data_IF_085286936250
#
_entry.id   IF_085286936250
#
_cell.length_a   1.000
_cell.length_b   1.000
_cell.length_c   1.000
_cell.angle_alpha   90.00
_cell.angle_beta   90.00
_cell.angle_gamma   90.00
#
_symmetry.space_group_name_H-M   'P 1'
#
loop_
_entity.id
_entity.type
_entity.pdbx_description
1 polymer ?
#
# COMPACT_ATOMS: atom_id res chain seq x y z
N UNK A 1 -0.01 5.06 24.76
CA UNK A 1 0.98 4.45 23.53
C UNK A 1 2.19 4.49 24.59
N UNK A 2 3.32 5.60 25.21
CA UNK A 2 4.44 5.63 25.67
C UNK A 2 4.65 5.06 26.74
N UNK A 3 3.86 5.20 27.60
CA UNK A 3 3.56 3.51 28.90
C UNK A 3 3.27 2.34 28.63
N UNK A 4 2.79 2.17 27.38
CA UNK A 4 2.88 0.56 26.98
C UNK A 4 4.11 0.18 26.76
N UNK A 5 4.65 1.06 25.54
CA UNK A 5 6.49 0.60 25.10
C UNK A 5 7.52 0.82 26.07
N UNK A 6 7.13 2.02 27.33
CA UNK A 6 7.82 1.40 28.51
C UNK A 6 7.46 0.46 29.34
N UNK A 7 6.39 -0.34 29.12
CA UNK A 7 6.23 -1.14 30.55
C UNK A 7 4.99 -0.72 31.54
N UNK A 8 4.80 0.86 31.53
CA UNK A 8 3.99 0.77 32.72
C UNK A 8 2.63 1.02 32.44
N UNK A 9 2.29 0.71 31.96
CA UNK A 9 0.65 0.34 31.21
C UNK A 9 0.75 -1.41 30.71
N UNK A 10 -0.76 -2.25 30.76
CA UNK A 10 -0.75 -3.57 30.44
C UNK A 10 -0.80 -3.24 28.53
N UNK A 11 0.35 -3.91 27.82
CA UNK A 11 -0.50 -3.89 26.43
C UNK A 11 -1.58 -4.88 25.77
N UNK A 12 -1.91 -5.47 26.80
CA UNK A 12 -3.21 -6.75 26.92
C UNK A 12 -4.08 -6.08 27.61
N UNK A 13 -4.34 -4.77 27.64
CA UNK A 13 -5.32 -3.81 28.15
C UNK A 13 -6.18 -3.85 26.82
N UNK A 14 -7.86 -4.56 27.39
CA UNK A 14 -9.08 -4.32 25.88
C UNK A 14 -8.78 -3.15 25.86
N UNK A 15 -8.83 -1.90 26.91
CA UNK A 15 -9.11 -0.37 26.70
C UNK A 15 -8.33 0.40 25.95
N UNK A 16 -6.60 -0.02 26.07
CA UNK A 16 -5.57 0.48 25.52
C UNK A 16 -5.68 -0.36 24.08
N UNK A 17 -5.98 -2.01 23.58
CA UNK A 17 -6.26 -2.41 22.03
C UNK A 17 -7.56 -1.60 21.43
N UNK A 18 -7.99 -1.17 21.75
CA UNK A 18 -9.21 -0.52 20.88
C UNK A 18 -8.94 0.55 21.10
N UNK A 19 -8.24 1.04 22.08
CA UNK A 19 -7.99 2.55 21.66
C UNK A 19 -7.03 2.98 20.66
N UNK A 20 -6.04 1.98 20.49
CA UNK A 20 -5.20 2.12 19.87
C UNK A 20 -4.90 1.60 17.89
N UNK A 21 -6.41 0.58 17.76
CA UNK A 21 -6.98 -0.15 16.76
C UNK A 21 -8.01 1.43 16.00
N UNK A 22 -7.93 1.72 16.67
CA UNK A 22 -9.24 2.96 16.18
C UNK A 22 -8.31 4.09 15.98
N UNK A 23 -6.96 4.64 16.06
CA UNK A 23 -6.12 5.41 15.68
C UNK A 23 -6.05 5.02 14.24
N UNK A 24 -6.14 6.22 13.56
CA UNK A 24 -6.03 5.89 12.31
C UNK A 24 -4.77 6.79 11.64
N UNK A 25 -3.88 7.09 13.05
CA UNK A 25 -2.30 7.68 12.68
C UNK A 25 -2.17 9.10 11.49
N UNK A 26 -3.14 9.99 11.76
CA UNK A 26 -2.95 11.08 10.90
C UNK A 26 -1.96 11.65 10.85
N UNK A 27 -0.77 11.78 12.37
CA UNK A 27 0.14 12.64 12.44
C UNK A 27 -0.45 14.18 12.28
N UNK A 28 -1.16 15.02 12.25
CA UNK A 28 -1.45 16.07 12.30
C UNK A 28 -1.16 17.16 13.32
N UNK A 29 -1.02 16.16 14.42
CA UNK A 29 -0.55 16.61 15.74
C UNK A 29 1.10 17.16 15.88
N UNK A 30 1.67 16.13 14.92
CA UNK A 30 3.06 16.53 15.00
C UNK A 30 4.29 17.66 14.56
N UNK A 31 3.59 18.37 13.54
CA UNK A 31 4.02 19.61 13.15
C UNK A 31 3.53 20.73 14.27
N UNK A 32 2.83 20.31 14.75
CA UNK A 32 2.31 21.77 16.02
C UNK A 32 2.81 21.64 17.10
N UNK A 33 3.24 20.25 17.70
CA UNK A 33 3.93 19.59 18.98
C UNK A 33 5.14 20.80 19.49
N UNK A 34 5.26 21.74 20.60
CA UNK A 34 5.50 22.39 20.89
C UNK A 34 7.07 20.85 21.28
N UNK A 35 6.60 20.18 21.49
CA UNK A 35 7.19 19.17 22.54
C UNK A 35 7.94 18.21 21.17
N UNK A 36 8.11 18.11 20.24
CA UNK A 36 8.55 17.48 18.95
C UNK A 36 7.94 16.07 19.10
N UNK A 37 6.58 15.56 19.46
CA UNK A 37 6.45 14.35 20.36
C UNK A 37 6.91 13.76 18.98
N UNK A 38 7.28 12.78 18.02
CA UNK A 38 7.31 12.01 17.23
C UNK A 38 6.52 10.69 17.46
N UNK A 39 5.30 11.41 17.52
CA UNK A 39 3.48 10.42 17.50
C UNK A 39 3.28 9.37 16.64
N UNK A 40 4.05 9.57 15.24
CA UNK A 40 3.78 8.25 14.17
C UNK A 40 4.89 7.03 14.89
N UNK A 41 6.21 7.63 15.23
CA UNK A 41 6.71 6.11 15.74
C UNK A 41 6.62 5.82 17.02
N UNK A 42 5.67 6.66 18.13
CA UNK A 42 5.45 6.28 19.05
C UNK A 42 4.06 5.17 19.11
N UNK A 43 3.14 5.35 18.19
CA UNK A 43 2.36 4.42 17.86
C UNK A 43 2.47 3.15 16.95
N UNK A 44 3.82 3.39 16.36
CA UNK A 44 4.47 2.29 15.77
C UNK A 44 5.07 1.08 16.50
N UNK A 45 5.37 1.38 17.87
CA UNK A 45 6.26 0.99 18.56
C UNK A 45 5.18 -0.06 19.17
N UNK A 46 4.47 1.32 20.38
CA UNK A 46 3.15 0.93 20.94
C UNK A 46 2.27 -0.20 19.84
N UNK A 47 2.28 -0.50 18.54
CA UNK A 47 1.37 -1.77 18.38
C UNK A 47 2.35 -2.77 17.75
N UNK A 48 3.44 -2.77 17.98
CA UNK A 48 4.34 -3.63 17.81
C UNK A 48 4.59 -4.49 19.49
N UNK A 49 4.45 -3.23 21.10
CA UNK A 49 4.77 -4.09 21.65
C UNK A 49 2.98 -4.96 22.06
N UNK A 50 2.04 -3.99 21.67
CA UNK A 50 0.57 -4.77 21.75
C UNK A 50 0.63 -6.13 20.78
N UNK A 51 0.90 -6.10 19.76
CA UNK A 51 0.80 -6.76 18.68
C UNK A 51 1.93 -8.47 18.98
N UNK A 52 3.28 -8.34 19.87
CA UNK A 52 3.61 -8.85 20.65
C UNK A 52 3.35 -9.37 22.02
N UNK A 53 2.40 -9.13 22.33
CA UNK A 53 1.91 -9.13 23.78
C UNK A 53 0.18 -10.10 23.42
N UNK A 54 -0.56 -9.71 22.20
CA UNK A 54 -1.40 -10.01 22.10
C UNK A 54 -1.22 -10.17 19.83
N UNK A 55 -0.79 -11.65 19.93
CA UNK A 55 -0.55 -11.89 18.82
C UNK A 55 -1.87 -12.27 17.57
N UNK A 56 -1.86 -10.86 16.46
CA UNK A 56 -3.11 -11.23 15.45
C UNK A 56 -3.16 -12.78 15.35
N UNK A 57 -4.58 -12.95 14.26
CA UNK A 57 -5.25 -14.14 14.55
C UNK A 57 -4.42 -14.86 13.19
N UNK A 58 -4.18 -16.12 13.52
CA UNK A 58 -3.21 -16.90 12.03
C UNK A 58 -3.65 -16.55 10.52
N UNK A 59 -5.11 -16.37 10.47
CA UNK A 59 -4.86 -15.50 9.30
C UNK A 59 -4.62 -14.27 8.54
N UNK A 60 -4.59 -13.51 9.35
CA UNK A 60 -4.07 -12.52 9.35
C UNK A 60 -2.64 -12.33 8.98
N UNK A 61 -1.90 -13.20 10.12
CA UNK A 61 -0.30 -13.25 10.10
C UNK A 61 -0.07 -14.15 9.00
N UNK A 62 -0.67 -15.05 8.23
CA UNK A 62 -0.56 -15.45 7.17
C UNK A 62 -0.71 -14.65 5.79
N UNK A 63 -1.60 -13.89 6.20
CA UNK A 63 -1.59 -13.03 4.68
C UNK A 63 -0.45 -11.58 5.32
N UNK A 64 0.43 -11.28 6.29
CA UNK A 64 1.04 -10.37 6.71
C UNK A 64 2.35 -11.02 5.94
N UNK A 65 2.75 -12.58 5.86
CA UNK A 65 3.85 -13.01 5.57
C UNK A 65 3.63 -13.10 4.07
N UNK A 66 1.90 -13.36 3.76
CA UNK A 66 2.27 -13.45 1.91
C UNK A 66 2.66 -11.92 1.38
N UNK A 67 2.09 -10.67 2.07
CA UNK A 67 2.38 -9.74 1.79
C UNK A 67 4.20 -9.06 1.85
N UNK A 68 5.10 -10.09 2.35
CA UNK A 68 6.00 -9.93 2.83
C UNK A 68 6.86 -10.31 1.46
N UNK A 69 6.48 -11.52 0.97
CA UNK A 69 7.04 -12.66 0.22
C UNK A 69 6.90 -11.15 -1.17
N UNK A 70 7.61 -10.85 -1.76
CA UNK A 70 7.92 -10.68 -3.38
C UNK A 70 6.65 -11.72 -4.30
N UNK A 71 7.75 -12.57 -4.23
CA UNK A 71 6.73 -13.94 -5.10
C UNK A 71 5.27 -13.99 -4.89
N UNK A 72 5.00 -14.61 -3.36
CA UNK A 72 3.49 -14.82 -3.33
C UNK A 72 2.61 -13.61 -3.40
N UNK A 73 3.62 -12.23 -2.78
CA UNK A 73 2.15 -10.95 -3.16
C UNK A 73 1.84 -10.67 -5.07
N UNK A 74 2.91 -11.00 -5.79
CA UNK A 74 2.80 -11.31 -7.00
C UNK A 74 1.61 -12.31 -7.64
N UNK A 75 2.24 -13.92 -7.01
CA UNK A 75 0.99 -14.54 -7.18
C UNK A 75 -0.20 -14.28 -7.05
N UNK A 76 -0.75 -13.27 -5.96
CA UNK A 76 -1.92 -13.04 -5.32
C UNK A 76 -2.49 -11.94 -6.12
N UNK A 77 -1.76 -11.20 -6.42
CA UNK A 77 -2.18 -9.72 -7.39
C UNK A 77 -2.41 -10.42 -8.80
N UNK A 78 -1.75 -11.36 -9.31
CA UNK A 78 -2.26 -12.09 -10.70
C UNK A 78 -3.05 -12.55 -10.67
N UNK A 79 -3.36 -13.63 -9.80
CA UNK A 79 -4.46 -14.46 -9.23
C UNK A 79 -5.46 -13.59 -9.06
N UNK A 80 -5.64 -12.46 -8.32
CA UNK A 80 -7.02 -11.67 -7.80
C UNK A 80 -7.20 -10.83 -9.10
N UNK A 81 -6.27 -10.53 -10.01
CA UNK A 81 -6.66 -9.82 -11.51
C UNK A 81 -7.00 -10.81 -12.79
N UNK A 82 -6.82 -11.90 -12.54
CA UNK A 82 -7.40 -13.07 -13.62
C UNK A 82 -8.61 -12.77 -12.97
N UNK A 83 -8.90 -13.46 -11.93
CA UNK A 83 -10.65 -13.46 -11.04
C UNK A 83 -11.46 -12.55 -11.12
N UNK A 84 -10.84 -11.16 -11.54
CA UNK A 84 -11.65 -9.91 -11.36
C UNK A 84 -11.78 -9.92 -12.82
N UNK A 85 -10.76 -9.85 -13.72
CA UNK A 85 -11.41 -10.08 -15.25
C UNK A 85 -12.14 -11.16 -15.79
N UNK A 86 -12.19 -12.66 -15.36
CA UNK A 86 -13.28 -13.35 -15.17
C UNK A 86 -14.48 -12.95 -14.73
N UNK A 87 -14.82 -12.50 -13.96
CA UNK A 87 -15.84 -11.93 -13.60
C UNK A 87 -16.30 -13.16 -12.32
N UNK A 88 -15.35 -14.23 -12.30
CA UNK A 88 -15.76 -15.05 -11.50
C UNK A 88 -15.98 -14.33 -9.70
N UNK A 89 -15.46 -13.41 -10.09
CA UNK A 89 -15.50 -12.59 -8.35
C UNK A 89 -16.68 -12.05 -8.19
N UNK A 90 -17.54 -11.56 -8.87
CA UNK A 90 -18.84 -10.96 -8.98
C UNK A 90 -20.00 -12.54 -8.87
N UNK A 91 -19.72 -13.62 -9.66
CA UNK A 91 -20.42 -14.54 -9.79
C UNK A 91 -20.38 -15.38 -8.02
N UNK A 92 -19.00 -15.55 -7.52
CA UNK A 92 -18.87 -16.13 -6.40
C UNK A 92 -19.44 -15.30 -5.29
N UNK A 93 -19.68 -13.78 -5.64
CA UNK A 93 -20.13 -13.22 -4.29
C UNK A 93 -22.14 -13.23 -4.35
N UNK A 94 -22.52 -13.02 -5.81
CA UNK A 94 -24.16 -13.95 -5.72
C UNK A 94 -24.28 -15.19 -5.14
N UNK A 95 -23.20 -15.92 -5.36
CA UNK A 95 -23.56 -17.74 -4.61
C UNK A 95 -23.17 -17.71 -3.30
N UNK A 96 -22.48 -16.68 -2.38
CA UNK A 96 -21.98 -16.75 -1.34
C UNK A 96 -23.15 -15.80 -0.57
N UNK A 97 -23.72 -14.81 -1.31
CA UNK A 97 -24.47 -14.07 -0.56
C UNK A 97 -25.39 -15.03 0.08
N UNK A 98 -26.24 -16.34 -0.08
CA UNK A 98 -26.96 -17.05 0.58
C UNK A 98 -26.11 -17.94 1.32
N UNK A 99 -25.40 -17.60 2.27
CA UNK A 99 -24.62 -18.51 2.94
C UNK A 99 -23.68 -17.36 3.98
N UNK A 100 -24.63 -17.13 5.45
CA UNK A 100 -24.50 -16.93 6.31
C UNK A 100 -23.09 -16.34 7.02
N UNK A 101 -22.29 -17.68 6.63
CA UNK A 101 -20.94 -17.61 7.61
C UNK A 101 -20.05 -17.36 6.51
N UNK A 102 -20.18 -17.02 5.43
CA UNK A 102 -18.66 -16.59 4.44
C UNK A 102 -18.69 -14.91 4.70
N UNK A 103 -19.19 -14.54 5.61
CA UNK A 103 -19.05 -12.75 5.78
C UNK A 103 -17.46 -12.51 5.08
N UNK A 104 -16.48 -12.79 5.57
CA UNK A 104 -15.36 -11.96 5.60
C UNK A 104 -14.84 -12.40 3.88
N UNK A 105 -15.21 -13.69 3.42
CA UNK A 105 -14.85 -14.02 2.29
C UNK A 105 -15.37 -13.16 0.67
N UNK A 106 -17.03 -12.91 1.54
CA UNK A 106 -17.33 -12.22 0.70
C UNK A 106 -17.54 -11.02 0.35
N UNK A 107 -16.68 -10.28 1.97
CA UNK A 107 -16.66 -8.70 1.71
C UNK A 107 -15.27 -8.97 0.84
N UNK A 108 -14.29 -9.60 0.85
CA UNK A 108 -12.92 -9.93 0.11
C UNK A 108 -13.59 -9.83 -1.47
N UNK A 109 -14.25 -10.73 -1.39
CA UNK A 109 -15.03 -10.76 -2.96
C UNK A 109 -15.24 -9.97 -3.81
N UNK A 110 -16.21 -9.13 -2.99
CA UNK A 110 -16.94 -7.57 -3.20
C UNK A 110 -16.03 -6.65 -3.33
N UNK A 111 -15.00 -6.61 -2.53
CA UNK A 111 -13.83 -5.43 -2.86
C UNK A 111 -13.35 -5.70 -4.33
N UNK A 112 -12.61 -6.99 -4.61
CA UNK A 112 -12.02 -7.61 -5.74
C UNK A 112 -12.76 -7.25 -7.08
N UNK A 113 -14.44 -7.60 -6.66
CA UNK A 113 -15.72 -7.10 -7.62
C UNK A 113 -15.39 -5.52 -8.25
N UNK A 114 -15.16 -4.82 -6.92
CA UNK A 114 -15.65 -3.77 -7.16
C UNK A 114 -14.29 -2.71 -7.42
N UNK A 115 -13.49 -3.16 -7.33
CA UNK A 115 -11.97 -2.90 -8.67
C UNK A 115 -12.18 -3.41 -9.73
N UNK A 116 -13.30 -3.64 -10.70
CA UNK A 116 -13.43 -3.63 -12.05
C UNK A 116 -13.41 -2.62 -12.75
N UNK A 117 -13.10 -2.05 -13.25
CA UNK A 117 -13.86 -0.84 -14.30
C UNK A 117 -15.00 -1.24 -14.95
N UNK A 118 -15.88 -0.66 -14.26
CA UNK A 118 -17.23 0.10 -14.61
C UNK A 118 -17.07 0.94 -16.30
N UNK A 119 -17.30 0.71 -17.41
CA UNK A 119 -17.30 1.18 -18.38
C UNK A 119 -18.89 1.70 -18.79
N UNK A 120 -19.42 2.41 -18.44
CA UNK A 120 -20.74 2.50 -18.97
C UNK A 120 -20.86 2.26 -20.71
N UNK A 121 -21.25 1.71 -21.55
CA UNK A 121 -21.40 2.13 -22.86
C UNK A 121 -22.86 1.87 -22.75
N UNK A 122 -23.12 3.34 -22.63
CA UNK A 122 -24.74 4.02 -23.01
C UNK A 122 -25.85 3.45 -21.73
N UNK A 123 -27.19 2.39 -21.53
CA UNK A 123 -27.86 2.15 -20.73
C UNK A 123 -27.72 1.07 -20.20
N UNK A 124 -26.47 0.58 -20.48
CA UNK A 124 -25.93 -0.52 -19.65
C UNK A 124 -24.62 -0.40 -19.08
N UNK A 125 -24.29 -1.18 -18.00
CA UNK A 125 -23.39 -1.66 -17.30
C UNK A 125 -22.58 -2.35 -17.32
N UNK A 126 -21.69 -2.83 -18.37
CA UNK A 126 -20.99 -3.51 -18.89
C UNK A 126 -19.38 -3.79 -17.88
N UNK A 127 -18.98 -4.93 -18.41
CA UNK A 127 -17.54 -4.95 -17.46
C UNK A 127 -16.55 -4.48 -19.05
N UNK A 128 -16.38 -3.38 -18.37
CA UNK A 128 -15.04 -2.90 -19.77
C UNK A 128 -13.99 -4.14 -20.01
N UNK A 129 -14.31 -4.46 -20.69
CA UNK A 129 -12.60 -5.17 -21.83
C UNK A 129 -11.80 -3.85 -21.26
N UNK A 130 -10.80 -4.49 -21.45
CA UNK A 130 -9.71 -3.21 -20.94
C UNK A 130 -9.19 -3.29 -22.30
N UNK A 131 -9.31 -2.30 -22.50
CA UNK A 131 -8.20 -1.51 -23.51
C UNK A 131 -6.81 -1.14 -23.23
N UNK A 132 -5.93 -2.37 -23.52
CA UNK A 132 -4.82 -1.73 -23.35
C UNK A 132 -4.00 -0.25 -23.48
N UNK A 133 -4.59 0.69 -22.27
CA UNK A 133 -3.37 1.61 -22.22
C UNK A 133 -1.39 1.44 -22.40
N UNK A 134 -1.78 0.01 -23.41
CA UNK A 134 -0.03 -0.27 -23.65
C UNK A 134 0.35 0.67 -24.63
N UNK A 135 0.27 2.43 -24.36
CA UNK A 135 1.10 2.93 -24.77
C UNK A 135 2.29 2.76 -23.34
N UNK A 136 3.05 2.28 -23.62
CA UNK A 136 4.22 2.03 -22.83
C UNK A 136 4.88 3.78 -23.85
N UNK A 137 4.80 4.25 -23.49
CA UNK A 137 4.95 6.20 -23.99
C UNK A 137 6.63 6.08 -23.72
N UNK A 138 7.61 5.57 -24.08
CA UNK A 138 9.01 5.74 -24.26
C UNK A 138 8.76 7.38 -24.29
N UNK A 139 8.60 8.20 -23.03
CA UNK A 139 8.95 9.50 -22.49
C UNK A 139 10.28 9.85 -23.03
N UNK A 140 10.15 9.91 -24.45
CA UNK A 140 11.12 10.32 -25.22
C UNK A 140 11.39 12.03 -25.62
N UNK A 141 11.34 12.76 -24.45
CA UNK A 141 11.33 14.56 -24.75
C UNK A 141 12.50 14.61 -24.60
N UNK A 142 13.23 15.69 -25.82
CA UNK A 142 14.56 16.04 -25.87
C UNK A 142 15.37 16.78 -24.26
N UNK A 143 16.30 16.51 -23.73
CA UNK A 143 16.48 16.68 -22.61
C UNK A 143 16.48 18.48 -22.19
N UNK A 144 15.37 18.35 -21.68
CA UNK A 144 15.01 19.81 -21.33
C UNK A 144 16.51 20.18 -19.83
N UNK A 145 17.00 21.11 -19.92
CA UNK A 145 17.80 21.74 -19.08
C UNK A 145 16.90 21.43 -17.62
N UNK A 146 17.79 20.59 -16.94
CA UNK A 146 16.77 19.43 -15.89
C UNK A 146 17.28 20.15 -14.47
N UNK A 147 16.12 19.94 -14.16
CA UNK A 147 16.25 20.75 -12.56
C UNK A 147 16.94 19.53 -11.80
N UNK A 148 16.78 18.32 -12.26
CA UNK A 148 17.29 17.08 -11.12
C UNK A 148 16.23 15.62 -12.12
N UNK A 149 17.66 14.51 -11.58
CA UNK A 149 16.76 13.55 -11.76
C UNK A 149 15.55 12.94 -10.75
N UNK A 150 14.69 12.24 -10.66
CA UNK A 150 13.75 11.79 -10.24
C UNK A 150 12.82 10.29 -9.97
N UNK A 151 13.28 9.47 -9.55
CA UNK A 151 12.53 7.98 -8.95
C UNK A 151 11.49 8.09 -8.21
N UNK A 152 9.90 7.54 -8.83
CA UNK A 152 8.74 7.08 -7.89
C UNK A 152 8.92 6.04 -7.23
N UNK A 153 8.58 5.97 -6.26
CA UNK A 153 8.06 5.50 -5.54
C UNK A 153 6.75 4.93 -5.51
N UNK A 154 6.80 3.32 -6.63
CA UNK A 154 5.20 3.25 -6.93
C UNK A 154 4.37 2.33 -6.29
N UNK A 155 4.91 2.12 -5.27
CA UNK A 155 4.14 1.27 -4.23
C UNK A 155 3.05 -0.10 -4.66
N UNK A 156 2.69 -1.43 -3.85
CA UNK A 156 2.43 -2.77 -4.46
C UNK A 156 0.31 -2.34 -4.65
N UNK A 157 -0.07 -1.35 -4.03
CA UNK A 157 -1.89 -1.37 -4.13
C UNK A 157 -1.94 0.29 -5.29
N UNK A 158 -0.61 0.84 -5.68
CA UNK A 158 -0.79 2.26 -6.67
C UNK A 158 -0.62 1.43 -7.58
N UNK A 159 0.66 0.94 -7.90
CA UNK A 159 0.90 0.07 -8.88
C UNK A 159 -0.35 -1.34 -9.37
N UNK A 160 -0.99 -1.78 -8.44
CA UNK A 160 -1.83 -2.23 -8.41
C UNK A 160 -3.40 -2.02 -8.91
N UNK A 161 -4.06 -0.90 -8.41
CA UNK A 161 -5.02 -0.59 -8.89
C UNK A 161 -5.49 1.33 -8.84
N UNK A 162 -4.27 1.87 -8.93
CA UNK A 162 -4.06 3.52 -9.39
C UNK A 162 -2.54 3.54 -9.98
N UNK A 163 -2.52 2.73 -11.08
CA UNK A 163 -1.01 3.17 -11.70
C UNK A 163 -1.53 4.29 -12.68
N UNK A 164 -2.02 4.90 -13.10
CA UNK A 164 -2.47 5.87 -14.03
C UNK A 164 -2.53 6.95 -12.90
N UNK A 165 -1.89 7.09 -11.68
CA UNK A 165 -1.74 7.99 -10.62
C UNK A 165 -0.25 8.45 -10.90
N UNK A 166 0.54 7.20 -10.90
CA UNK A 166 1.79 6.95 -10.68
C UNK A 166 2.26 7.31 -12.58
N UNK A 167 1.86 7.05 -13.42
CA UNK A 167 1.88 7.55 -14.94
C UNK A 167 1.79 8.94 -15.13
N UNK A 168 0.53 9.55 -14.31
CA UNK A 168 0.26 10.92 -14.30
C UNK A 168 1.00 11.61 -13.30
N UNK A 169 2.15 11.08 -12.21
CA UNK A 169 3.15 12.17 -12.01
C UNK A 169 4.16 12.55 -12.40
N UNK A 170 4.21 10.72 -12.93
CA UNK A 170 5.38 11.04 -14.05
C UNK A 170 5.72 11.85 -15.28
N UNK A 171 4.13 11.61 -15.62
CA UNK A 171 4.09 12.84 -16.80
C UNK A 171 4.36 14.38 -16.41
N UNK A 172 4.15 14.72 -15.21
CA UNK A 172 3.51 15.90 -14.60
C UNK A 172 5.19 16.48 -14.28
N UNK A 173 5.96 15.30 -13.78
CA UNK A 173 7.57 15.86 -13.48
C UNK A 173 7.96 15.98 -14.52
N UNK A 174 8.13 15.11 -15.60
CA UNK A 174 8.82 15.24 -17.21
C UNK A 174 8.29 16.99 -17.95
N UNK A 175 7.33 17.22 -17.87
CA UNK A 175 6.92 18.19 -18.04
C UNK A 175 7.52 19.72 -17.32
N UNK A 176 7.59 19.52 -16.12
CA UNK A 176 8.40 20.22 -15.41
C UNK A 176 9.86 20.39 -15.52
N UNK A 177 10.73 19.37 -16.29
CA UNK A 177 11.54 19.67 -16.28
C UNK A 177 12.80 18.63 -15.70
N UNK A 178 12.41 17.63 -15.08
CA UNK A 178 12.92 16.44 -14.51
C UNK A 178 13.13 15.51 -15.28
N UNK A 179 14.41 14.79 -14.89
CA UNK A 179 14.65 13.32 -15.65
C UNK A 179 13.77 12.61 -14.77
N UNK A 180 12.87 11.96 -15.40
CA UNK A 180 12.40 10.72 -14.63
C UNK A 180 12.77 9.32 -14.82
N UNK A 181 13.30 8.76 -13.57
CA UNK A 181 13.77 7.88 -14.49
C UNK A 181 13.22 6.12 -13.64
N UNK A 182 13.40 5.38 -14.18
CA UNK A 182 12.44 4.18 -13.83
C UNK A 182 13.86 3.31 -12.81
N UNK A 183 13.06 3.14 -11.61
CA UNK A 183 13.36 2.64 -10.57
C UNK A 183 13.05 1.17 -10.70
N UNK A 184 14.00 0.32 -11.39
CA UNK A 184 13.81 -1.10 -10.75
C UNK A 184 14.16 -1.94 -9.25
N UNK A 185 13.18 -2.69 -9.53
CA UNK A 185 13.72 -3.56 -8.04
C UNK A 185 13.26 -2.89 -6.81
N UNK A 186 12.37 -2.38 -6.88
CA UNK A 186 11.14 -1.57 -5.98
C UNK A 186 10.30 -3.00 -5.23
N UNK A 187 9.99 -2.98 -4.04
CA UNK A 187 8.67 -3.51 -3.30
C UNK A 187 7.94 -2.82 -2.76
N UNK A 188 7.25 -3.66 -1.70
CA UNK A 188 5.92 -3.25 -0.72
C UNK A 188 6.77 -2.23 -0.07
N UNK A 189 6.34 -1.26 0.16
CA UNK A 189 6.95 -0.28 1.28
C UNK A 189 6.59 -0.81 2.76
N UNK A 190 6.11 -1.67 3.56
CA UNK A 190 6.26 -2.44 4.29
C UNK A 190 5.02 -1.55 5.08
N UNK A 191 4.29 -0.55 4.75
CA UNK A 191 3.23 0.14 5.84
C UNK A 191 2.24 -0.67 6.09
N UNK A 192 1.74 -1.84 5.74
CA UNK A 192 0.84 -3.01 6.07
C UNK A 192 1.36 -3.85 6.96
N UNK A 193 2.72 -3.92 7.34
CA UNK A 193 3.56 -4.60 8.31
C UNK A 193 3.31 -3.86 9.58
N UNK A 194 3.74 -2.90 9.38
CA UNK A 194 3.75 -1.67 10.18
C UNK A 194 3.11 -1.29 10.99
N UNK A 195 1.84 -0.94 10.33
CA UNK A 195 0.29 -0.83 11.21
C UNK A 195 -0.18 -2.32 11.69
N UNK A 196 0.21 -3.28 11.39
CA UNK A 196 0.17 -4.67 11.92
C UNK A 196 0.98 -5.03 13.15
N UNK A 197 1.78 -4.44 13.48
CA UNK A 197 3.01 -4.51 14.74
C UNK A 197 4.33 -5.17 14.00
N UNK A 198 4.35 -5.25 13.25
CA UNK A 198 5.59 -6.27 12.32
C UNK A 198 6.81 -5.04 11.83
N UNK A 199 7.29 -4.41 12.87
CA UNK A 199 8.04 -3.78 12.14
C UNK A 199 9.29 -3.84 11.59
N UNK A 200 9.77 -5.13 12.34
CA UNK A 200 10.53 -5.91 11.59
C UNK A 200 10.73 -6.15 10.42
N UNK A 201 9.60 -6.89 9.71
CA UNK A 201 9.14 -6.70 8.17
C UNK A 201 9.05 -5.88 7.63
N UNK A 202 8.31 -5.01 7.95
CA UNK A 202 8.50 -3.59 7.70
C UNK A 202 9.68 -3.11 6.86
N UNK A 203 10.48 -2.66 8.04
CA UNK A 203 12.05 -2.45 7.80
C UNK A 203 13.16 -3.12 7.07
N UNK A 204 12.43 -4.25 6.70
CA UNK A 204 12.84 -5.14 5.53
C UNK A 204 12.93 -5.18 4.78
N UNK A 205 11.64 -4.64 4.14
CA UNK A 205 10.74 -4.36 3.06
C UNK A 205 11.01 -2.82 2.79
N UNK A 206 11.35 -1.81 3.54
CA UNK A 206 11.62 -0.29 3.31
C UNK A 206 13.79 -0.62 2.82
N UNK A 207 14.01 -1.30 3.38
CA UNK A 207 15.37 -1.49 3.15
C UNK A 207 15.83 -1.88 1.78
N UNK A 208 14.78 -2.63 1.19
CA UNK A 208 14.79 -3.30 -0.45
C UNK A 208 14.28 -1.99 -1.20
N UNK A 209 13.30 -1.67 -0.68
CA UNK A 209 13.27 -0.10 -1.65
C UNK A 209 14.37 0.94 -1.55
N UNK A 210 15.26 1.27 -0.47
CA UNK A 210 16.16 1.88 -0.15
C UNK A 210 17.30 1.96 -0.75
N UNK A 211 17.68 0.32 -1.10
CA UNK A 211 18.80 -0.27 -1.78
C UNK A 211 18.17 -0.13 -3.40
N UNK A 212 16.98 -0.11 -4.04
CA UNK A 212 16.40 -0.06 -5.02
C UNK A 212 17.11 1.61 -5.57
N UNK A 213 16.77 2.68 -4.37
CA UNK A 213 16.88 3.88 -4.99
C UNK A 213 18.35 4.46 -5.17
N UNK A 214 18.95 4.17 -4.24
CA UNK A 214 20.50 3.69 -4.12
C UNK A 214 20.68 3.56 -5.43
N UNK A 215 20.60 2.32 -6.08
CA UNK A 215 21.09 2.11 -7.12
C UNK A 215 20.91 2.59 -8.26
N UNK A 216 19.53 3.04 -8.41
CA UNK A 216 19.49 3.79 -8.99
C UNK A 216 20.19 5.63 -9.19
N UNK A 217 20.36 5.68 -8.71
CA UNK A 217 21.05 7.20 -8.22
C UNK A 217 20.22 8.68 -8.82
N UNK A 218 19.18 8.16 -7.98
CA UNK A 218 18.30 9.37 -8.66
C UNK A 218 18.58 10.69 -7.17
N UNK A 219 18.31 12.18 -7.99
CA UNK A 219 18.56 12.85 -7.08
C UNK A 219 17.26 13.25 -6.06
N UNK A 220 15.86 12.53 -6.60
CA UNK A 220 14.48 12.86 -5.46
C UNK A 220 13.99 12.24 -5.55
N UNK A 221 13.02 10.95 -4.71
CA UNK A 221 13.01 10.46 -4.33
C UNK A 221 11.00 10.86 -4.31
N UNK A 222 10.41 10.44 -5.46
CA UNK A 222 8.98 11.05 -5.15
C UNK A 222 7.80 10.22 -4.74
N UNK A 223 6.84 10.17 -3.72
CA UNK A 223 5.84 9.49 -3.79
C UNK A 223 4.44 10.27 -3.72
N UNK A 224 3.56 9.93 -4.70
CA UNK A 224 2.34 9.87 -4.87
C UNK A 224 1.43 9.27 -4.17
N UNK A 225 1.89 9.36 -2.66
CA UNK A 225 0.49 8.55 -1.76
C UNK A 225 1.06 9.00 -0.52
N UNK A 226 0.44 9.20 0.12
CA UNK A 226 0.51 9.98 1.77
C UNK A 226 1.23 8.48 2.74
N UNK A 227 0.51 8.05 2.49
CA UNK A 227 0.82 6.16 3.30
C UNK A 227 1.83 5.99 2.84
N UNK A 228 2.43 5.82 1.60
CA UNK A 228 4.07 5.02 1.68
C UNK A 228 5.16 5.97 2.04
N UNK A 229 4.74 7.40 1.89
CA UNK A 229 5.83 8.67 1.98
C UNK A 229 6.22 9.21 3.68
N UNK A 230 4.91 8.39 4.14
CA UNK A 230 4.95 8.78 5.77
C UNK A 230 6.32 7.23 6.38
N UNK A 231 6.18 5.96 5.87
CA UNK A 231 6.72 4.90 6.30
C UNK A 231 7.99 4.41 5.78
N UNK A 232 8.31 5.37 4.89
CA UNK A 232 9.92 5.02 4.00
C UNK A 232 10.70 6.27 4.19
#
# INVERSE_FOLDING_TARGET
MQAVVEGRLDPESDAFQVHIDRCLGCRACEPVCPSGVEYGTLLELARETSSNARPPDPLTRGLLRVMASRMLREILFLGGRALRVMGLASAMVSVLGRIRFAGKLRFALAMLSATRRSVRLGQGIMAAGMEPQDTETKITHAPRVGVGSVGILRGCVQDGLYRRVNDATARTLDVNGYDVRAVTRQDCCGALHAHGGALTAARNLATRNIKAFERAGVDWVVVSAAGFGATM
#
